data_IF_879131354149
#
_entry.id   IF_879131354149
#
_cell.length_a   1.000
_cell.length_b   1.000
_cell.length_c   1.000
_cell.angle_alpha   90.00
_cell.angle_beta   90.00
_cell.angle_gamma   90.00
#
_symmetry.space_group_name_H-M   'P 1'
#
loop_
_entity.id
_entity.type
_entity.pdbx_description
1 polymer ?
#
# COMPACT_ATOMS: atom_id res chain seq x y z
N UNK A 1 2.87 27.17 -5.49
CA UNK A 1 3.33 25.62 -5.78
C UNK A 1 4.86 25.68 -4.82
N UNK A 2 4.69 24.49 -4.59
CA UNK A 2 5.78 23.88 -3.57
C UNK A 2 7.60 23.79 -3.84
N UNK A 3 8.41 23.27 -3.54
CA UNK A 3 9.18 22.94 -4.26
C UNK A 3 9.41 21.50 -4.73
N UNK A 4 8.84 20.80 -4.53
CA UNK A 4 8.43 19.44 -5.23
C UNK A 4 7.64 19.40 -6.22
N UNK A 5 6.50 20.50 -6.07
CA UNK A 5 5.72 20.49 -7.30
C UNK A 5 6.50 21.52 -8.71
N UNK A 6 7.08 22.15 -8.06
CA UNK A 6 8.12 23.03 -9.01
C UNK A 6 9.21 21.74 -9.69
N UNK A 7 9.73 20.74 -9.10
CA UNK A 7 10.61 19.86 -9.30
C UNK A 7 9.86 19.12 -10.82
N UNK A 8 8.48 18.48 -10.27
CA UNK A 8 7.29 17.44 -11.21
C UNK A 8 6.89 18.51 -12.14
N UNK A 9 6.80 19.69 -11.96
CA UNK A 9 6.64 20.92 -13.37
C UNK A 9 8.01 20.76 -14.37
N UNK A 10 9.21 20.57 -14.00
CA UNK A 10 10.22 20.71 -14.58
C UNK A 10 9.92 19.33 -15.02
N UNK A 11 10.25 18.11 -14.85
CA UNK A 11 10.40 17.15 -15.38
C UNK A 11 9.32 16.67 -16.44
N UNK A 12 7.97 16.99 -16.13
CA UNK A 12 6.70 17.52 -17.47
C UNK A 12 7.25 18.00 -18.57
N UNK A 13 8.06 19.58 -18.11
CA UNK A 13 8.09 20.77 -19.20
C UNK A 13 9.46 19.55 -20.35
N UNK A 14 9.83 18.93 -19.49
CA UNK A 14 11.03 18.10 -20.01
C UNK A 14 11.33 17.03 -21.08
N UNK A 15 10.48 16.21 -20.60
CA UNK A 15 10.36 15.07 -20.84
C UNK A 15 8.61 14.84 -21.33
N UNK A 16 7.74 15.52 -21.47
CA UNK A 16 6.21 15.55 -21.67
C UNK A 16 6.01 15.41 -19.91
N UNK A 17 4.19 14.75 -20.47
CA UNK A 17 3.15 14.35 -19.29
C UNK A 17 3.92 12.79 -18.88
N UNK A 18 3.86 13.14 -17.49
CA UNK A 18 3.72 11.87 -16.67
C UNK A 18 2.66 11.02 -16.62
N UNK A 19 3.26 9.63 -16.67
CA UNK A 19 2.06 8.51 -16.60
C UNK A 19 1.35 9.10 -14.69
N UNK A 20 -0.05 8.89 -14.68
CA UNK A 20 -0.38 8.73 -13.30
C UNK A 20 0.45 8.18 -12.55
N UNK A 21 0.73 6.58 -12.55
CA UNK A 21 1.47 6.00 -11.63
C UNK A 21 2.54 6.78 -10.97
N UNK A 22 3.24 7.20 -12.35
CA UNK A 22 4.69 7.69 -11.98
C UNK A 22 4.30 9.03 -11.36
N UNK A 23 3.40 9.56 -11.60
CA UNK A 23 2.77 10.82 -11.05
C UNK A 23 2.61 10.83 -9.07
N UNK A 24 1.71 9.57 -8.87
CA UNK A 24 0.97 9.26 -7.85
C UNK A 24 2.32 8.63 -6.65
N UNK A 25 3.34 7.77 -7.40
CA UNK A 25 4.72 6.68 -6.57
C UNK A 25 5.43 8.02 -6.14
N UNK A 26 5.84 9.32 -7.24
CA UNK A 26 6.61 10.27 -7.06
C UNK A 26 6.05 11.14 -5.52
N UNK A 27 4.44 11.61 -5.91
CA UNK A 27 4.09 12.48 -4.49
C UNK A 27 3.92 11.40 -3.61
N UNK A 28 3.53 10.49 -3.84
CA UNK A 28 3.89 9.79 -1.92
C UNK A 28 5.00 9.07 -1.58
N UNK A 29 5.95 9.43 -2.58
CA UNK A 29 7.29 9.11 -1.87
C UNK A 29 7.67 10.24 -1.00
N UNK A 30 7.36 11.59 -1.87
CA UNK A 30 7.87 12.93 -1.49
C UNK A 30 6.53 12.83 0.08
N UNK A 31 5.37 12.40 0.07
CA UNK A 31 4.70 12.97 1.17
C UNK A 31 5.01 11.83 2.91
N UNK A 32 5.26 11.05 2.40
CA UNK A 32 5.89 9.50 3.50
C UNK A 32 7.33 10.08 3.89
N UNK A 33 8.09 10.67 3.06
CA UNK A 33 9.44 11.06 3.52
C UNK A 33 9.54 12.28 4.37
N UNK A 34 8.42 12.90 4.23
CA UNK A 34 8.62 14.60 4.40
C UNK A 34 7.42 14.83 5.64
N UNK A 35 6.53 13.91 5.96
CA UNK A 35 5.58 13.75 7.04
C UNK A 35 5.90 12.47 8.05
N UNK A 36 4.76 12.85 9.32
CA UNK A 36 4.18 11.76 9.79
C UNK A 36 2.51 11.75 9.98
N UNK A 37 1.72 11.08 8.44
CA UNK A 37 0.52 11.14 7.79
C UNK A 37 -0.62 10.63 9.18
N UNK A 38 0.29 10.31 10.10
CA UNK A 38 -0.74 9.24 11.03
C UNK A 38 -1.12 9.82 12.30
N UNK A 39 -2.53 9.32 13.01
CA UNK A 39 -2.69 9.72 14.33
C UNK A 39 -3.47 11.34 14.14
N UNK A 40 -4.55 11.97 15.44
CA UNK A 40 -4.97 12.60 15.59
C UNK A 40 -4.32 14.16 15.09
N UNK A 41 -3.10 14.30 15.08
CA UNK A 41 -2.33 15.63 14.49
C UNK A 41 -2.17 15.22 12.88
N UNK A 42 -2.15 13.95 12.66
CA UNK A 42 -1.95 13.54 10.96
C UNK A 42 -2.74 14.60 10.33
N UNK A 43 -2.74 13.36 8.98
CA UNK A 43 -3.83 13.76 8.11
C UNK A 43 -4.68 12.66 7.81
N UNK A 44 -4.50 11.67 8.63
CA UNK A 44 -5.76 10.15 8.49
C UNK A 44 -5.20 9.38 9.63
N UNK A 45 -6.24 8.73 10.15
CA UNK A 45 -6.19 7.67 11.27
C UNK A 45 -6.72 6.90 11.27
N UNK A 46 -5.53 5.40 10.97
CA UNK A 46 -6.22 3.82 10.57
C UNK A 46 -6.57 3.06 11.68
N UNK A 47 -6.70 2.29 11.63
CA UNK A 47 -7.51 1.15 12.45
C UNK A 47 -6.61 0.92 13.84
N UNK A 48 -5.93 0.36 13.22
CA UNK A 48 -4.62 0.34 14.52
C UNK A 48 -4.29 1.55 15.48
N UNK A 49 -4.00 2.71 14.87
CA UNK A 49 -4.29 4.45 15.57
C UNK A 49 -5.23 4.44 16.69
N UNK A 50 -6.79 3.99 16.42
CA UNK A 50 -8.09 3.96 16.84
C UNK A 50 -8.56 2.94 18.25
N UNK A 51 -8.02 1.91 18.00
CA UNK A 51 -8.19 0.79 19.00
C UNK A 51 -6.93 -0.36 18.76
N UNK A 52 -6.41 -0.45 20.08
CA UNK A 52 -5.35 -1.56 20.05
C UNK A 52 -6.25 -3.20 19.82
N UNK A 53 -7.47 -3.20 20.08
CA UNK A 53 -8.23 -4.45 19.89
C UNK A 53 -7.90 -4.54 18.11
N UNK A 54 -8.18 -4.23 17.31
CA UNK A 54 -7.15 -4.42 15.72
C UNK A 54 -6.76 -5.18 15.70
N UNK A 55 -5.68 -5.11 16.33
CA UNK A 55 -4.00 -5.61 16.26
C UNK A 55 -4.29 -7.11 16.94
N UNK A 56 -5.04 -6.63 18.26
CA UNK A 56 -5.12 -8.03 18.93
C UNK A 56 -6.19 -8.91 18.41
N UNK A 57 -7.08 -8.72 17.08
CA UNK A 57 -7.97 -9.68 16.63
C UNK A 57 -7.26 -10.33 15.68
N UNK A 58 -6.15 -9.41 14.82
CA UNK A 58 -5.67 -10.05 14.36
C UNK A 58 -4.83 -10.75 14.58
N UNK A 59 -3.60 -10.95 15.56
CA UNK A 59 -2.96 -11.66 16.64
C UNK A 59 -3.58 -12.75 16.88
N UNK A 60 -4.85 -12.73 16.93
CA UNK A 60 -5.57 -14.14 17.38
C UNK A 60 -6.06 -15.05 16.04
N UNK A 61 -6.43 -14.52 15.32
CA UNK A 61 -6.35 -15.02 14.09
C UNK A 61 -4.98 -15.40 13.29
N UNK A 62 -3.88 -15.03 13.13
CA UNK A 62 -2.59 -15.52 13.01
C UNK A 62 -2.22 -16.64 13.87
N UNK A 63 -2.12 -16.54 14.98
CA UNK A 63 -1.70 -17.40 15.93
C UNK A 63 -3.10 -18.85 15.73
N UNK A 64 -4.46 -18.66 15.88
CA UNK A 64 -5.18 -20.19 15.59
C UNK A 64 -4.63 -20.27 14.41
N UNK A 65 -4.26 -19.74 13.06
CA UNK A 65 -4.38 -20.17 11.75
C UNK A 65 -2.93 -20.96 11.95
N UNK A 66 -1.66 -20.54 12.95
CA UNK A 66 -0.32 -21.34 13.30
C UNK A 66 -0.70 -22.73 13.85
N UNK A 67 -1.12 -22.66 14.98
CA UNK A 67 -1.55 -23.85 15.89
C UNK A 67 -2.22 -24.72 14.66
N UNK A 68 -3.60 -24.34 13.99
CA UNK A 68 -3.99 -25.65 13.00
C UNK A 68 -2.95 -25.83 11.86
N UNK A 69 -1.79 -25.19 11.78
CA UNK A 69 -0.91 -25.64 10.54
C UNK A 69 -0.36 -26.33 11.33
N UNK A 70 0.27 -27.00 12.41
CA UNK A 70 1.16 -28.07 13.01
C UNK A 70 1.98 -27.02 13.98
N UNK A 71 1.61 -25.97 14.06
CA UNK A 71 2.79 -24.91 14.56
C UNK A 71 4.48 -25.12 14.33
N UNK A 72 4.52 -24.47 13.72
CA UNK A 72 5.82 -24.79 13.00
C UNK A 72 7.03 -24.20 13.91
N UNK A 73 8.20 -24.59 14.04
CA UNK A 73 9.21 -23.82 14.83
C UNK A 73 9.98 -22.37 14.54
N UNK A 74 9.49 -22.41 12.93
CA UNK A 74 9.85 -21.37 12.50
C UNK A 74 9.11 -20.54 11.76
N UNK A 75 8.63 -19.45 11.84
CA UNK A 75 7.70 -18.63 10.59
C UNK A 75 8.33 -17.19 10.30
N UNK A 76 8.12 -16.44 9.19
CA UNK A 76 8.59 -14.87 9.35
C UNK A 76 6.81 -14.25 9.16
N UNK A 77 7.10 -13.56 10.20
CA UNK A 77 6.08 -12.48 10.70
C UNK A 77 5.99 -11.16 9.89
N UNK A 78 5.34 -11.11 8.59
CA UNK A 78 5.93 -9.71 7.97
C UNK A 78 4.43 -9.05 8.08
N UNK A 79 4.85 -7.12 8.22
CA UNK A 79 4.38 -6.43 7.89
C UNK A 79 4.39 -5.58 7.15
N UNK A 80 3.63 -4.87 5.88
CA UNK A 80 3.96 -4.19 4.70
C UNK A 80 3.21 -2.77 5.50
N UNK A 81 4.08 -1.73 5.01
CA UNK A 81 3.63 -0.39 5.47
C UNK A 81 3.69 -0.48 6.74
N UNK A 82 4.28 -0.49 8.08
CA UNK A 82 4.06 -0.46 9.47
C UNK A 82 3.71 0.66 9.74
N UNK A 83 3.76 1.78 9.24
CA UNK A 83 3.42 3.20 9.70
C UNK A 83 3.97 3.22 10.65
N UNK A 84 3.52 3.61 12.49
CA UNK A 84 3.94 3.80 13.28
C UNK A 84 4.63 2.29 14.44
N UNK A 85 4.49 0.98 13.33
CA UNK A 85 4.36 0.13 14.03
C UNK A 85 3.80 -0.08 15.64
N UNK A 86 2.13 0.36 15.23
CA UNK A 86 1.18 0.50 16.42
C UNK A 86 0.61 -1.08 16.57
N UNK A 87 0.14 -1.60 14.89
CA UNK A 87 -0.19 -2.91 14.81
C UNK A 87 0.67 -3.87 15.03
N UNK A 88 1.65 -3.93 14.65
CA UNK A 88 3.04 -5.06 14.63
C UNK A 88 3.40 -5.02 16.56
N UNK A 89 3.08 -3.69 17.55
CA UNK A 89 3.09 -3.64 18.63
C UNK A 89 1.85 -4.65 19.70
N UNK A 90 0.53 -4.41 18.97
CA UNK A 90 -0.44 -4.83 19.63
C UNK A 90 -0.85 -6.29 19.24
N UNK A 91 -0.02 -7.02 18.09
CA UNK A 91 0.17 -7.97 17.58
C UNK A 91 1.14 -8.84 18.39
N UNK A 92 2.06 -8.03 18.49
CA UNK A 92 3.34 -9.25 19.53
C UNK A 92 2.65 -9.13 21.16
N UNK A 93 1.99 -8.32 21.12
CA UNK A 93 1.61 -8.29 22.82
C UNK A 93 0.22 -8.98 23.24
N UNK A 94 -0.54 -9.07 22.07
CA UNK A 94 -1.67 -10.18 22.15
C UNK A 94 -1.28 -11.53 22.06
N UNK A 95 -0.18 -11.74 21.47
CA UNK A 95 0.66 -12.97 20.96
C UNK A 95 1.29 -13.42 22.14
N UNK A 96 1.14 -12.99 23.07
CA UNK A 96 1.71 -13.46 24.68
C UNK A 96 1.40 -14.77 25.02
N UNK A 97 -0.08 -14.56 24.96
CA UNK A 97 -1.03 -15.92 25.29
C UNK A 97 -0.39 -17.47 24.81
N UNK A 98 -0.04 -17.24 23.72
CA UNK A 98 1.05 -18.13 22.99
C UNK A 98 2.59 -18.28 22.93
N UNK A 99 3.23 -18.26 24.33
CA UNK A 99 4.85 -17.69 24.08
C UNK A 99 5.37 -18.90 22.52
N UNK A 100 4.99 -20.19 22.09
CA UNK A 100 5.39 -20.72 21.22
C UNK A 100 5.35 -20.35 19.73
N UNK A 101 4.56 -19.47 19.13
CA UNK A 101 4.58 -18.58 18.44
C UNK A 101 5.38 -17.53 18.40
N UNK A 102 5.19 -16.54 19.57
CA UNK A 102 6.40 -15.30 19.71
C UNK A 102 7.73 -16.17 19.07
N UNK A 103 8.01 -17.07 19.86
CA UNK A 103 9.48 -18.11 19.95
C UNK A 103 9.79 -18.60 18.86
N UNK A 104 8.91 -18.91 17.68
CA UNK A 104 8.97 -19.30 16.38
C UNK A 104 9.22 -18.11 15.51
N UNK A 105 8.37 -16.72 15.51
CA UNK A 105 8.08 -15.83 15.12
C UNK A 105 9.67 -15.20 14.48
N UNK A 106 9.97 -14.73 13.44
CA UNK A 106 11.12 -13.75 13.09
C UNK A 106 10.29 -12.44 12.16
N UNK A 107 10.19 -11.21 12.54
CA UNK A 107 9.39 -10.05 12.44
C UNK A 107 10.07 -9.40 11.33
N UNK A 108 9.44 -8.97 10.58
CA UNK A 108 10.75 -8.47 9.17
C UNK A 108 9.25 -7.16 9.01
N UNK A 109 9.73 -5.75 9.29
CA UNK A 109 8.79 -4.66 8.17
C UNK A 109 9.18 -4.32 7.28
N UNK A 110 8.92 -4.17 6.63
CA UNK A 110 8.54 -3.94 4.66
C UNK A 110 8.45 -2.14 4.94
N UNK A 111 9.44 -1.23 5.02
CA UNK A 111 9.45 0.39 5.18
C UNK A 111 10.57 0.96 4.78
N UNK A 112 10.51 1.84 4.10
CA UNK A 112 11.14 2.62 2.91
C UNK A 112 11.51 3.87 3.70
N UNK A 113 10.91 4.57 4.55
CA UNK A 113 10.99 5.53 5.82
C UNK A 113 11.78 5.62 6.94
N UNK A 114 13.09 6.06 6.63
CA UNK A 114 14.39 6.45 7.54
C UNK A 114 13.42 6.40 9.00
N UNK A 115 12.94 7.48 8.81
CA UNK A 115 12.31 8.26 10.23
C UNK A 115 11.03 7.07 10.47
N UNK A 116 10.06 6.85 9.98
CA UNK A 116 9.31 5.55 10.37
C UNK A 116 10.05 4.39 11.32
N UNK A 117 11.10 3.75 10.41
CA UNK A 117 12.13 2.63 11.25
C UNK A 117 12.48 3.18 12.42
N UNK A 118 12.77 4.47 12.43
CA UNK A 118 13.27 4.96 14.12
C UNK A 118 12.15 4.83 14.84
N UNK A 119 10.82 5.53 14.82
CA UNK A 119 9.42 4.96 15.01
C UNK A 119 9.32 3.25 15.52
N UNK A 120 8.85 2.78 14.51
CA UNK A 120 9.14 1.47 14.52
C UNK A 120 10.01 0.46 15.50
N UNK A 121 11.10 0.77 15.57
CA UNK A 121 12.20 0.27 16.30
C UNK A 121 12.07 1.15 18.49
N UNK A 122 11.80 1.75 18.46
CA UNK A 122 11.12 2.27 19.53
C UNK A 122 9.87 1.55 19.98
N UNK A 123 8.38 1.49 19.48
CA UNK A 123 7.46 1.12 19.55
C UNK A 123 7.84 -0.43 19.40
N UNK A 124 8.92 -1.38 19.06
CA UNK A 124 8.93 -3.16 19.25
C UNK A 124 10.22 -3.05 19.68
N UNK A 125 10.51 -2.35 20.77
CA UNK A 125 11.77 -2.38 21.36
C UNK A 125 12.08 -3.70 22.34
N UNK A 126 10.84 -4.22 22.81
CA UNK A 126 11.10 -5.85 22.92
C UNK A 126 11.12 -6.81 22.04
N UNK A 127 11.11 -6.94 20.60
CA UNK A 127 10.39 -8.12 19.81
C UNK A 127 12.53 -8.46 19.80
N UNK A 128 12.51 -9.80 20.06
CA UNK A 128 13.21 -10.51 19.89
C UNK A 128 14.71 -10.46 18.61
N UNK A 129 13.61 -10.90 17.96
CA UNK A 129 14.18 -10.75 16.24
C UNK A 129 13.27 -10.21 15.08
N UNK A 130 14.17 -9.28 14.84
CA UNK A 130 13.30 -7.71 13.88
C UNK A 130 14.33 -6.97 13.28
N UNK A 131 13.50 -7.00 12.21
CA UNK A 131 14.76 -6.68 10.76
C UNK A 131 13.87 -5.43 10.21
N UNK A 132 14.59 -4.79 8.94
CA UNK A 132 13.48 -4.02 8.39
C UNK A 132 14.15 -4.46 6.50
N UNK A 133 13.15 -4.09 5.48
CA UNK A 133 13.55 -4.35 4.25
C UNK A 133 12.82 -3.00 3.25
N UNK A 134 13.09 -2.35 2.56
CA UNK A 134 12.43 -1.86 1.71
C UNK A 134 11.32 -2.55 0.87
N UNK A 135 11.47 -3.70 0.24
CA UNK A 135 10.22 -4.34 -0.62
C UNK A 135 10.56 -5.58 0.06
N UNK A 136 9.38 -6.32 -0.22
CA UNK A 136 8.85 -7.89 0.08
C UNK A 136 9.73 -8.81 -0.36
N UNK A 137 10.14 -8.29 -1.68
CA UNK A 137 11.30 -10.07 -2.48
C UNK A 137 12.45 -9.83 -1.62
N UNK A 138 12.39 -8.71 -0.64
CA UNK A 138 14.19 -8.45 0.10
C UNK A 138 13.62 -10.33 1.70
N UNK A 139 12.57 -9.80 1.60
CA UNK A 139 11.91 -10.88 2.91
C UNK A 139 12.67 -12.17 2.33
N UNK A 140 13.10 -12.83 3.60
CA UNK A 140 13.80 -13.88 3.49
C UNK A 140 12.31 -15.48 3.30
N UNK A 141 12.86 -16.18 2.20
CA UNK A 141 12.14 -17.02 2.05
C UNK A 141 12.72 -18.53 2.49
N UNK A 142 12.91 -18.71 4.01
CA UNK A 142 13.17 -19.70 4.54
C UNK A 142 12.17 -20.50 5.56
N UNK A 143 11.07 -20.07 5.16
CA UNK A 143 9.65 -20.87 6.71
C UNK A 143 8.32 -19.90 6.41
N UNK A 144 7.15 -20.46 6.72
CA UNK A 144 6.09 -20.60 6.97
C UNK A 144 5.82 -18.53 6.69
N UNK A 145 5.27 -17.97 5.99
CA UNK A 145 4.72 -17.00 5.51
C UNK A 145 3.50 -16.41 6.50
N UNK A 146 3.62 -15.39 7.51
CA UNK A 146 2.35 -14.63 8.70
C UNK A 146 2.68 -12.88 7.90
N UNK A 147 1.71 -12.79 7.03
CA UNK A 147 1.46 -11.39 6.64
C UNK A 147 0.26 -10.44 6.85
N UNK A 148 0.46 -8.91 7.45
CA UNK A 148 -0.35 -8.59 7.64
C UNK A 148 0.48 -6.89 6.80
N UNK A 149 -0.98 -7.00 5.84
CA UNK A 149 -1.07 -5.47 5.08
C UNK A 149 -2.02 -4.90 5.29
N UNK A 150 -2.03 -3.10 6.15
CA UNK A 150 -3.25 -2.91 6.56
C UNK A 150 -3.08 -1.35 5.93
N UNK A 151 -4.13 -0.93 5.36
CA UNK A 151 -3.85 0.39 4.26
C UNK A 151 -2.90 0.40 3.48
N UNK A 152 -2.36 -0.39 2.87
CA UNK A 152 -1.63 -0.42 2.02
C UNK A 152 -1.12 -0.56 0.51
N UNK A 153 -2.23 -1.20 0.24
CA UNK A 153 -2.20 -1.61 -1.16
C UNK A 153 -3.38 -0.03 -2.02
N UNK A 154 -4.12 0.26 -1.45
CA UNK A 154 -4.50 1.60 -1.69
C UNK A 154 -3.46 3.07 -2.05
N UNK A 155 -2.39 2.98 -1.33
CA UNK A 155 -1.41 4.36 -1.24
C UNK A 155 -0.24 3.31 -2.99
N UNK A 156 -0.63 2.38 -3.31
CA UNK A 156 0.41 1.88 -4.39
C UNK A 156 -0.09 2.64 -5.94
N UNK A 157 0.80 2.96 -6.55
CA UNK A 157 0.60 3.79 -7.61
C UNK A 157 -0.11 3.43 -8.56
N UNK A 158 -1.79 3.32 -9.11
CA UNK A 158 -2.54 3.14 -9.98
C UNK A 158 -2.13 3.80 -11.90
N UNK A 159 -2.62 3.08 -12.28
CA UNK A 159 -2.76 3.52 -13.51
C UNK A 159 -4.44 3.93 -13.80
N UNK A 160 -4.46 4.90 -14.86
CA UNK A 160 -6.04 4.85 -15.38
C UNK A 160 -5.97 5.40 -16.72
N UNK A 161 -7.74 4.39 -17.45
CA UNK A 161 -8.10 4.49 -18.41
C UNK A 161 -9.35 4.32 -18.83
N UNK A 162 -9.61 6.24 -19.32
CA UNK A 162 -10.52 6.66 -19.81
C UNK A 162 -11.33 6.38 -20.85
N UNK A 163 -12.64 6.14 -20.81
CA UNK A 163 -13.46 5.53 -22.11
C UNK A 163 -13.67 7.16 -22.75
N UNK A 164 -13.44 7.06 -23.90
CA UNK A 164 -14.10 8.60 -24.62
C UNK A 164 -14.12 8.18 -26.20
N UNK A 165 -15.69 8.02 -26.25
CA UNK A 165 -16.08 8.09 -27.86
C UNK A 165 -15.98 6.68 -28.39
N UNK A 166 -16.04 5.88 -27.18
CA UNK A 166 -15.94 4.38 -27.22
C UNK A 166 -14.63 3.89 -27.28
N UNK A 167 -13.23 4.52 -27.25
CA UNK A 167 -12.01 4.12 -27.19
C UNK A 167 -11.53 4.83 -25.92
N UNK A 168 -9.93 3.50 -25.70
CA UNK A 168 -9.89 3.53 -24.71
C UNK A 168 -8.42 4.64 -24.79
N UNK A 169 -8.06 5.81 -23.67
CA UNK A 169 -6.90 6.14 -23.62
C UNK A 169 -6.55 6.57 -22.06
N UNK A 170 -5.34 6.59 -22.02
CA UNK A 170 -4.51 6.61 -20.60
C UNK A 170 -4.56 7.96 -20.04
N UNK A 171 -5.08 7.57 -18.87
CA UNK A 171 -4.86 9.67 -18.38
C UNK A 171 -3.58 9.63 -17.87
N UNK A 172 -2.65 11.15 -17.99
CA UNK A 172 -1.56 11.56 -17.76
C UNK A 172 -1.56 12.68 -17.16
N UNK A 173 -0.87 12.85 -16.37
CA UNK A 173 -0.36 14.33 -15.42
C UNK A 173 0.51 15.11 -16.49
N UNK A 174 -0.30 16.59 -16.68
CA UNK A 174 0.75 17.46 -17.66
C UNK A 174 0.60 18.76 -16.53
N UNK A 175 0.65 19.79 -17.62
CA UNK A 175 0.38 21.17 -17.26
C UNK A 175 -0.25 21.74 -18.15
N UNK A 176 -1.08 22.76 -17.48
CA UNK A 176 -2.02 23.76 -18.28
C UNK A 176 -1.23 24.93 -18.51
N UNK A 177 -1.93 25.98 -19.71
CA UNK A 177 -0.99 27.12 -20.28
C UNK A 177 -0.79 27.72 -18.84
N UNK A 178 -1.08 27.76 -17.77
CA UNK A 178 -0.95 28.70 -16.48
C UNK A 178 0.09 27.95 -15.72
N UNK A 179 0.52 26.72 -15.81
CA UNK A 179 1.85 25.96 -15.41
C UNK A 179 1.29 25.06 -13.81
N UNK A 180 -0.22 24.93 -14.21
CA UNK A 180 -1.17 24.42 -12.82
C UNK A 180 -1.43 22.57 -13.76
N UNK A 181 -1.60 21.67 -13.26
CA UNK A 181 -1.18 20.31 -13.15
C UNK A 181 -2.57 19.94 -13.29
N UNK A 182 -3.02 19.36 -14.52
CA UNK A 182 -4.09 18.62 -15.05
C UNK A 182 -4.28 17.35 -15.74
N UNK A 183 -5.04 16.68 -15.91
CA UNK A 183 -5.31 15.29 -16.78
C UNK A 183 -5.38 15.39 -17.95
N UNK A 184 -4.43 14.66 -18.29
CA UNK A 184 -4.27 14.37 -20.02
C UNK A 184 -4.72 13.35 -20.30
N UNK A 185 -4.95 13.15 -21.96
CA UNK A 185 -5.34 12.08 -22.36
C UNK A 185 -4.26 11.65 -23.16
N UNK A 186 -3.69 10.16 -23.59
CA UNK A 186 -3.06 9.63 -24.36
C UNK A 186 -3.68 9.61 -25.68
N UNK A 187 -3.35 9.71 -26.70
CA UNK A 187 -3.59 8.80 -27.90
C UNK A 187 -4.25 7.36 -27.43
N UNK A 188 -5.35 7.25 -28.09
CA UNK A 188 -5.88 5.67 -28.70
C UNK A 188 -5.27 4.77 -28.37
N UNK A 189 -5.10 4.08 -26.90
CA UNK A 189 -5.03 2.28 -26.64
C UNK A 189 -6.10 1.73 -26.11
N UNK A 190 -5.88 0.39 -26.54
CA UNK A 190 -6.57 -0.91 -25.89
C UNK A 190 -5.90 -1.00 -24.49
N UNK A 191 -6.69 -0.79 -23.05
CA UNK A 191 -6.30 -1.73 -21.88
C UNK A 191 -5.84 -3.05 -22.23
N UNK A 192 -5.37 -3.64 -21.31
CA UNK A 192 -4.64 -4.88 -21.81
C UNK A 192 -6.04 -5.98 -20.64
N UNK A 193 -6.74 -5.28 -19.86
CA UNK A 193 -7.92 -6.13 -19.73
C UNK A 193 -8.76 -5.04 -20.22
N UNK A 194 -10.12 -5.24 -20.44
CA UNK A 194 -11.24 -4.59 -21.06
C UNK A 194 -12.61 -4.91 -19.81
N UNK A 195 -12.28 -3.70 -19.08
CA UNK A 195 -13.56 -4.11 -18.51
C UNK A 195 -14.50 -3.41 -18.87
N UNK A 196 -15.44 -4.44 -19.16
CA UNK A 196 -17.12 -3.79 -20.19
C UNK A 196 -17.77 -2.77 -19.78
N UNK A 197 -17.72 -1.89 -20.35
CA UNK A 197 -18.46 -0.32 -19.45
C UNK A 197 -18.34 0.65 -20.37
N UNK A 198 -18.79 2.12 -19.91
CA UNK A 198 -18.32 3.29 -20.27
C UNK A 198 -17.65 3.84 -18.68
N UNK A 199 -16.61 4.78 -18.96
CA UNK A 199 -16.32 4.98 -17.57
C UNK A 199 -14.45 5.05 -17.34
N UNK A 200 -14.10 4.95 -16.17
CA UNK A 200 -12.27 5.23 -15.96
C UNK A 200 -12.21 3.39 -15.41
N UNK A 201 -11.38 2.88 -16.09
CA UNK A 201 -10.66 1.80 -15.07
C UNK A 201 -9.33 1.77 -14.70
N UNK A 202 -8.98 1.52 -13.44
CA UNK A 202 -7.94 1.58 -12.48
C UNK A 202 -7.42 0.07 -12.37
N UNK A 203 -5.87 0.17 -12.94
CA UNK A 203 -4.96 -0.98 -12.80
C UNK A 203 -3.99 -0.19 -12.17
N UNK A 204 -3.73 -1.40 -11.09
CA UNK A 204 -2.52 -1.07 -9.62
C UNK A 204 -1.97 -2.22 -10.61
N UNK A 205 -1.07 -2.10 -11.33
CA UNK A 205 0.22 -3.34 -11.58
C UNK A 205 1.38 -3.44 -9.85
N UNK A 206 1.66 -2.74 -9.45
CA UNK A 206 2.51 -2.82 -8.53
C UNK A 206 1.22 -3.71 -7.32
N UNK A 207 0.42 -3.56 -6.61
CA UNK A 207 -0.46 -4.08 -6.14
C UNK A 207 -0.43 -5.37 -6.59
N UNK A 208 -0.57 -5.70 -8.12
CA UNK A 208 -0.75 -7.30 -8.55
C UNK A 208 0.49 -8.11 -8.65
N UNK A 209 1.29 -6.98 -8.48
CA UNK A 209 3.42 -7.81 -8.47
C UNK A 209 3.70 -7.81 -7.13
N UNK A 210 3.06 -7.60 -6.11
CA UNK A 210 2.82 -7.37 -4.71
C UNK A 210 2.44 -8.77 -3.75
N UNK A 211 0.65 -9.08 -4.59
CA UNK A 211 0.11 -9.74 -4.34
C UNK A 211 0.63 -11.39 -4.95
N UNK A 212 1.04 -11.06 -6.23
CA UNK A 212 2.00 -12.64 -7.15
C UNK A 212 2.84 -13.17 -6.17
N UNK A 213 3.88 -12.16 -5.52
CA UNK A 213 4.79 -12.74 -5.27
C UNK A 213 4.45 -12.90 -3.59
N UNK A 214 3.68 -12.60 -2.68
CA UNK A 214 2.38 -13.13 -1.73
C UNK A 214 2.09 -15.13 -2.01
N UNK A 215 1.47 -14.63 -2.81
CA UNK A 215 1.11 -15.63 -3.42
C UNK A 215 2.31 -17.29 -3.81
N UNK A 216 2.94 -16.60 -4.77
CA UNK A 216 3.74 -17.54 -4.78
C UNK A 216 5.08 -18.10 -3.48
N UNK A 217 5.10 -16.97 -2.58
CA UNK A 217 5.28 -17.30 -1.31
C UNK A 217 4.64 -18.36 -0.21
N UNK A 218 3.45 -18.24 -0.51
CA UNK A 218 2.37 -18.96 0.51
C UNK A 218 2.22 -20.28 -0.12
N UNK A 219 2.07 -20.22 -1.60
CA UNK A 219 1.87 -21.70 -2.39
C UNK A 219 3.37 -22.80 -2.08
N UNK A 220 4.75 -21.62 -2.13
CA UNK A 220 5.61 -23.00 -1.77
C UNK A 220 6.43 -23.08 -0.30
N UNK A 221 5.94 -22.35 0.50
CA UNK A 221 6.24 -22.48 2.01
C UNK A 221 5.22 -22.41 3.19
N UNK A 222 3.78 -22.50 3.16
CA UNK A 222 2.33 -22.06 3.21
C UNK A 222 2.40 -20.91 4.51
N UNK A 223 1.43 -21.07 5.22
CA UNK A 223 1.66 -19.50 5.83
C UNK A 223 0.02 -19.04 5.69
N UNK A 224 -0.31 -17.75 6.21
CA UNK A 224 -1.32 -16.75 5.78
C UNK A 224 -1.05 -15.53 5.57
N UNK A 225 -1.63 -14.78 4.80
CA UNK A 225 -1.16 -13.32 4.60
C UNK A 225 -3.33 -12.58 4.84
N UNK A 226 -3.07 -11.27 5.34
CA UNK A 226 -3.76 -10.55 5.34
C UNK A 226 -3.93 -9.33 4.94
N UNK A 227 -4.96 -9.18 3.78
CA UNK A 227 -4.51 -7.68 3.29
C UNK A 227 -6.19 -6.56 3.37
N UNK A 228 -5.76 -5.78 4.28
CA UNK A 228 -6.78 -5.54 4.78
C UNK A 228 -6.99 -3.87 4.43
N UNK A 229 -8.10 -3.34 3.63
CA UNK A 229 -8.09 -2.26 2.94
C UNK A 229 -9.48 -2.14 2.23
N UNK A 230 -9.28 -0.59 2.08
CA UNK A 230 -10.55 0.10 1.36
C UNK A 230 -10.59 -0.12 -0.49
N UNK A 231 -11.86 -0.85 -0.77
CA UNK A 231 -11.80 -1.55 -1.79
C UNK A 231 -13.49 -2.14 -2.51
N UNK A 232 -12.88 -2.49 -3.28
CA UNK A 232 -14.29 -3.39 -3.89
C UNK A 232 -13.91 -5.09 -4.22
N UNK A 233 -15.20 -6.11 -3.77
CA UNK A 233 -14.63 -7.58 -4.23
C UNK A 233 -14.37 -8.00 -5.58
N UNK A 234 -15.17 -7.04 -6.25
CA UNK A 234 -15.52 -7.22 -7.58
C UNK A 234 -15.22 -5.60 -8.59
N UNK A 235 -13.92 -6.28 -9.43
CA UNK A 235 -13.60 -5.45 -10.89
C UNK A 235 -14.60 -4.58 -11.30
N UNK A 236 -14.63 -3.41 -11.36
CA UNK A 236 -15.67 -2.48 -11.92
C UNK A 236 -14.84 -1.11 -12.47
N UNK A 237 -15.73 -0.18 -13.22
CA UNK A 237 -15.03 1.22 -13.71
C UNK A 237 -15.28 2.02 -12.42
N UNK A 238 -13.96 3.06 -12.14
CA UNK A 238 -14.76 4.12 -11.20
C UNK A 238 -13.36 4.44 -11.15
N UNK A 239 -13.80 6.53 -10.73
CA UNK A 239 -12.49 7.01 -10.64
C UNK A 239 -12.54 7.43 -9.05
N UNK A 240 -11.26 6.42 -8.64
CA UNK A 240 -10.67 6.23 -7.18
C UNK A 240 -10.30 6.59 -6.60
N UNK A 241 -9.51 7.56 -7.56
CA UNK A 241 -7.99 8.56 -7.02
C UNK A 241 -8.58 9.37 -6.03
N UNK A 242 -7.93 9.63 -4.98
CA UNK A 242 -8.03 10.97 -4.29
C UNK A 242 -7.26 11.26 -3.08
N UNK A 243 -7.14 12.18 -2.86
CA UNK A 243 -6.19 12.63 -2.00
C UNK A 243 -7.01 13.58 -0.36
N UNK A 244 -6.07 12.70 0.50
CA UNK A 244 -6.26 13.25 1.81
C UNK A 244 -5.63 13.99 2.38
N UNK A 245 -5.65 15.56 2.97
CA UNK A 245 -5.44 16.11 3.71
C UNK A 245 -6.12 16.79 4.92
N UNK A 246 -5.81 16.72 5.97
CA UNK A 246 -6.07 17.13 7.59
C UNK A 246 -7.70 16.82 7.39
N UNK A 247 -7.57 15.27 7.52
CA UNK A 247 -8.97 14.80 7.50
C UNK A 247 -9.99 15.10 6.62
N UNK A 248 -9.55 15.88 5.30
CA UNK A 248 -10.29 16.19 3.98
C UNK A 248 -10.11 15.82 2.48
N UNK A 249 -10.80 15.75 1.43
CA UNK A 249 -10.58 15.35 0.79
C UNK A 249 -10.20 16.68 -0.20
N UNK A 250 -9.07 16.70 -1.14
CA UNK A 250 -8.30 17.35 -1.63
C UNK A 250 -8.33 16.88 -3.26
N UNK A 251 -7.89 17.81 -4.12
CA UNK A 251 -7.92 17.88 -5.38
C UNK A 251 -6.78 17.14 -5.36
N UNK A 252 -6.56 15.65 -6.06
CA UNK A 252 -5.20 15.37 -6.37
C UNK A 252 -3.83 15.81 -7.35
N UNK A 253 -3.70 16.90 -7.66
CA UNK A 253 -3.30 17.45 -8.27
C UNK A 253 -2.75 19.05 -7.34
N UNK A 254 -3.80 19.56 -6.84
CA UNK A 254 -3.25 20.30 -6.74
C UNK A 254 -1.73 21.24 -5.55
N UNK A 255 -1.56 20.09 -4.74
CA UNK A 255 -0.30 19.97 -4.39
C UNK A 255 0.28 18.63 -3.67
N UNK A 256 0.90 18.28 -5.07
CA UNK A 256 1.58 17.15 -4.96
C UNK A 256 2.67 16.89 -4.33
N UNK A 257 2.83 15.50 -3.11
CA UNK A 257 3.50 15.69 -2.06
C UNK A 257 3.33 16.27 -0.79
N UNK A 258 2.15 16.48 -0.65
CA UNK A 258 1.50 17.83 0.49
C UNK A 258 0.17 16.61 0.87
N UNK A 259 0.04 15.99 0.46
CA UNK A 259 -1.70 15.21 0.70
C UNK A 259 -1.28 13.59 -0.14
N UNK A 260 -1.68 12.73 0.90
CA UNK A 260 -1.92 11.48 0.65
C UNK A 260 -2.34 11.28 -0.41
N UNK A 261 -2.59 10.14 -1.49
CA UNK A 261 -2.56 9.61 -2.62
C UNK A 261 -3.02 8.28 -2.78
N UNK A 262 -4.11 8.19 -2.73
CA UNK A 262 -5.18 6.69 -2.72
C UNK A 262 -5.93 6.33 -3.47
N UNK A 263 -6.53 4.92 -4.10
CA UNK A 263 -7.02 4.23 -4.84
C UNK A 263 -7.42 3.33 -4.21
N UNK A 264 -8.90 2.80 -4.68
CA UNK A 264 -10.19 1.73 -3.82
C UNK A 264 -8.89 0.25 -4.30
N UNK A 265 -9.05 -0.15 -3.64
CA UNK A 265 -8.01 -1.62 -3.88
C UNK A 265 -9.07 -2.91 -4.69
N UNK A 266 -8.69 -2.86 -5.88
CA UNK A 266 -9.80 -3.79 -6.58
C UNK A 266 -9.01 -5.77 -5.82
N UNK A 267 -9.58 -6.14 -5.02
CA UNK A 267 -9.62 -7.18 -4.67
C UNK A 267 -9.66 -8.75 -5.49
N UNK A 268 -10.27 -8.43 -6.30
CA UNK A 268 -10.58 -9.43 -7.62
C UNK A 268 -9.21 -9.68 -8.69
N UNK A 269 -8.51 -8.98 -8.63
CA UNK A 269 -7.21 -8.45 -9.00
C UNK A 269 -6.28 -9.01 -8.84
N UNK A 270 -6.22 -8.41 -7.20
CA UNK A 270 -5.64 -9.24 -6.48
C UNK A 270 -5.12 -10.65 -6.05
N UNK A 271 -6.62 -11.13 -5.58
CA UNK A 271 -6.56 -12.48 -5.87
C UNK A 271 -6.28 -13.62 -7.02
N UNK A 272 -6.85 -12.69 -7.84
CA UNK A 272 -6.40 -13.64 -9.29
C UNK A 272 -5.14 -13.05 -9.31
N UNK A 273 -3.97 -12.15 -9.16
CA UNK A 273 -2.50 -12.28 -9.02
C UNK A 273 -1.71 -13.39 -7.70
N UNK A 274 -2.64 -13.40 -7.05
CA UNK A 274 -1.72 -14.01 -6.13
C UNK A 274 -2.07 -16.15 -6.33
N UNK A 275 -2.80 -16.38 -7.20
CA UNK A 275 -3.09 -17.48 -7.25
C UNK A 275 -4.63 -17.69 -7.02
#
# INVERSE_FOLDING_TARGET
MTAFARHLAGLIRADGPLRLDRFMGLANAQYYATRDPLGAAGDFTTAPEVSQIFGEMIALALVDHWERSGAPDRIRLVELGPGRGTLMADLLRAARVRPGFLAAAHVTLVETSPALRARQAAALAGAERLDWTEAFESVAADAPLYLVANEFFDALPIRQFARVEGRWHERFVGLDDGGAFRFLLSPALAPAESAGGDGIVEVNEAARAVAAAIGARLNSHGGLALAIDYGHARSAPGDTLQAVKAHRFADPLAEPGEADLTAHVDFKALARAAG
#
